data_IF_823071036780
#
_entry.id   IF_823071036780
#
_cell.length_a   1.000
_cell.length_b   1.000
_cell.length_c   1.000
_cell.angle_alpha   90.00
_cell.angle_beta   90.00
_cell.angle_gamma   90.00
#
_symmetry.space_group_name_H-M   'P 1'
#
loop_
_entity.id
_entity.type
_entity.pdbx_description
1 polymer ?
#
# COMPACT_ATOMS: atom_id res chain seq x y z
N UNK A 1 -21.43 5.38 29.62
CA UNK A 1 -19.93 5.15 29.79
C UNK A 1 -18.82 4.47 29.55
N UNK A 2 -18.20 3.99 28.27
CA UNK A 2 -17.79 2.54 28.06
C UNK A 2 -16.75 2.83 27.13
N UNK A 3 -16.52 3.97 26.74
CA UNK A 3 -15.52 4.96 25.57
C UNK A 3 -14.24 4.58 26.20
N UNK A 4 -14.09 5.17 27.34
CA UNK A 4 -12.30 5.58 27.56
C UNK A 4 -11.74 4.27 28.05
N UNK A 5 -12.19 2.68 28.65
CA UNK A 5 -11.44 1.95 28.97
C UNK A 5 -10.75 1.12 27.64
N UNK A 6 -11.21 1.36 27.01
CA UNK A 6 -10.20 0.65 25.48
C UNK A 6 -9.16 1.53 24.99
N UNK A 7 -9.09 2.54 25.18
CA UNK A 7 -8.41 3.78 24.54
C UNK A 7 -6.92 3.67 25.65
N UNK A 8 -7.45 3.23 26.76
CA UNK A 8 -6.59 3.16 27.93
C UNK A 8 -5.31 1.85 27.50
N UNK A 9 -5.86 1.07 27.43
CA UNK A 9 -5.70 -0.25 26.65
C UNK A 9 -4.34 -0.48 25.70
N UNK A 10 -4.76 0.58 24.86
CA UNK A 10 -4.05 0.71 23.42
C UNK A 10 -2.53 1.19 23.78
N UNK A 11 -2.05 2.33 24.70
CA UNK A 11 -0.94 2.97 24.71
C UNK A 11 -0.34 2.23 25.97
N UNK A 12 -0.81 1.21 27.00
CA UNK A 12 0.23 0.43 27.40
C UNK A 12 0.74 -0.75 26.39
N UNK A 13 0.35 -1.40 25.44
CA UNK A 13 0.55 -2.02 24.95
C UNK A 13 1.94 -1.78 23.83
N UNK A 14 1.56 -0.27 23.75
CA UNK A 14 2.45 0.30 22.60
C UNK A 14 3.51 0.54 22.97
N UNK A 15 4.11 0.89 24.40
CA UNK A 15 4.98 0.94 24.87
C UNK A 15 6.11 -0.46 25.61
N UNK A 16 5.55 -1.56 25.37
CA UNK A 16 6.00 -3.00 25.75
C UNK A 16 6.86 -3.40 24.48
N UNK A 17 7.25 -2.97 23.49
CA UNK A 17 7.91 -3.26 22.59
C UNK A 17 9.68 -3.08 22.74
N UNK A 18 9.99 -2.52 23.54
CA UNK A 18 11.00 -2.94 23.64
C UNK A 18 12.26 -2.57 25.04
N UNK A 19 11.40 -3.74 26.21
CA UNK A 19 12.15 -4.41 27.11
C UNK A 19 11.23 -5.62 27.24
N UNK A 20 12.08 -7.00 27.60
CA UNK A 20 11.38 -8.32 28.00
C UNK A 20 11.09 -8.51 29.69
N UNK A 21 9.49 -7.61 29.19
CA UNK A 21 8.68 -7.92 30.63
C UNK A 21 7.51 -8.15 30.97
N UNK A 22 6.60 -9.05 31.39
CA UNK A 22 5.63 -9.60 31.71
C UNK A 22 4.81 -8.66 32.41
N UNK A 23 3.35 -7.99 31.76
CA UNK A 23 2.43 -7.07 31.97
C UNK A 23 1.24 -8.07 33.09
N UNK A 24 1.02 -7.14 33.50
CA UNK A 24 -0.26 -7.97 34.21
C UNK A 24 -1.15 -6.82 34.43
N UNK A 25 -2.49 -7.23 34.38
CA UNK A 25 -3.47 -5.57 34.21
C UNK A 25 -5.22 -6.26 34.89
N UNK A 26 -5.07 -5.57 36.15
CA UNK A 26 -5.85 -5.27 37.09
C UNK A 26 -5.99 -3.85 37.29
N UNK A 27 -7.53 -3.99 37.07
CA UNK A 27 -8.22 -2.61 37.88
C UNK A 27 -8.00 -1.00 37.42
N UNK A 28 -7.77 -1.13 35.78
CA UNK A 28 -7.94 0.06 34.83
C UNK A 28 -6.54 1.23 35.60
N UNK A 29 -5.74 0.82 36.27
CA UNK A 29 -4.33 1.31 35.89
C UNK A 29 -2.91 0.46 35.76
N UNK A 30 -2.49 1.06 34.23
CA UNK A 30 -1.07 0.80 34.41
C UNK A 30 0.02 0.89 35.49
N UNK A 31 0.03 0.12 36.32
CA UNK A 31 1.28 0.11 37.23
C UNK A 31 2.28 -1.00 36.80
N UNK A 32 3.56 -0.17 36.47
CA UNK A 32 4.60 -0.58 36.37
C UNK A 32 5.84 -0.84 37.59
N UNK A 33 5.56 -2.08 37.52
CA UNK A 33 6.23 -2.38 39.08
C UNK A 33 7.37 -2.58 38.43
N UNK A 34 8.90 -1.72 39.23
CA UNK A 34 9.78 -1.80 38.70
C UNK A 34 10.54 -2.93 40.59
N UNK A 35 10.58 -4.15 39.90
CA UNK A 35 11.53 -5.05 41.09
C UNK A 35 13.14 -4.37 40.95
N UNK A 36 13.25 -3.31 42.12
CA UNK A 36 14.33 -2.79 42.20
C UNK A 36 15.45 -3.49 43.36
N UNK A 37 16.29 -4.12 42.90
CA UNK A 37 17.72 -4.81 43.69
C UNK A 37 17.76 -5.10 45.50
N UNK A 38 18.25 -6.01 45.20
CA UNK A 38 19.48 -6.27 46.52
C UNK A 38 20.05 -7.67 46.11
N UNK A 39 21.44 -7.47 45.76
CA UNK A 39 22.51 -7.51 46.31
C UNK A 39 22.46 -8.47 47.23
N UNK A 40 23.52 -9.64 47.28
CA UNK A 40 24.30 -10.76 47.96
C UNK A 40 25.85 -11.05 47.16
N UNK A 41 26.50 -10.60 47.84
CA UNK A 41 28.44 -11.08 47.46
C UNK A 41 28.62 -10.75 49.44
N UNK A 42 29.97 -11.18 49.51
CA UNK A 42 31.10 -12.41 49.16
C UNK A 42 31.08 -13.59 49.62
N UNK A 43 32.24 -14.48 48.64
CA UNK A 43 33.57 -15.36 48.86
C UNK A 43 33.68 -15.70 48.10
N UNK A 44 35.29 -16.19 48.16
CA UNK A 44 36.26 -16.59 47.11
C UNK A 44 36.37 -17.89 46.90
N UNK A 45 36.07 -18.63 45.77
CA UNK A 45 37.62 -19.14 45.07
C UNK A 45 36.06 -19.94 44.04
N UNK A 46 36.80 -19.63 42.72
CA UNK A 46 36.77 -20.29 41.08
C UNK A 46 37.37 -19.14 40.54
N UNK A 47 38.80 -19.59 40.73
CA UNK A 47 39.74 -19.00 39.40
C UNK A 47 39.08 -19.45 38.10
N UNK A 48 38.13 -18.91 37.37
CA UNK A 48 38.27 -19.42 35.64
C UNK A 48 38.55 -18.21 34.95
N UNK A 49 39.50 -17.82 35.02
CA UNK A 49 40.08 -17.18 33.60
C UNK A 49 39.37 -16.02 33.17
N UNK A 50 40.23 -15.16 33.17
CA UNK A 50 39.76 -13.86 32.29
C UNK A 50 39.96 -14.12 30.97
N UNK A 51 39.57 -15.00 30.41
CA UNK A 51 38.99 -14.98 28.64
C UNK A 51 38.62 -13.51 28.26
N UNK A 52 39.44 -12.23 29.13
CA UNK A 52 39.61 -11.20 27.86
C UNK A 52 39.21 -11.77 26.41
N UNK A 53 38.05 -12.46 26.12
CA UNK A 53 37.83 -12.51 24.34
C UNK A 53 38.25 -11.25 23.64
N UNK A 54 39.25 -11.21 23.65
CA UNK A 54 40.21 -10.00 22.57
C UNK A 54 39.38 -10.18 21.35
N UNK A 55 38.30 -9.97 20.91
CA UNK A 55 37.89 -10.25 19.48
C UNK A 55 39.23 -10.05 18.22
N UNK A 56 39.24 -11.56 18.15
CA UNK A 56 40.22 -11.94 17.07
C UNK A 56 40.48 -11.44 15.88
N UNK A 57 41.20 -10.41 15.18
CA UNK A 57 41.33 -10.17 13.93
C UNK A 57 40.29 -10.70 12.80
N UNK A 58 40.34 -11.81 13.14
CA UNK A 58 39.55 -12.71 11.96
C UNK A 58 38.62 -12.86 11.97
N UNK A 59 37.65 -12.89 13.36
CA UNK A 59 36.42 -13.14 13.97
C UNK A 59 35.81 -11.94 13.78
N UNK A 60 36.68 -10.88 13.82
CA UNK A 60 35.42 -9.37 13.59
C UNK A 60 35.58 -9.71 11.97
N UNK A 61 36.75 -9.81 11.19
CA UNK A 61 36.55 -9.66 9.88
C UNK A 61 35.52 -10.93 9.05
N UNK A 62 35.10 -11.90 9.77
CA UNK A 62 34.45 -12.94 9.42
C UNK A 62 32.65 -12.34 9.80
N UNK A 63 33.05 -11.94 11.11
CA UNK A 63 31.45 -11.11 11.77
C UNK A 63 31.29 -9.47 10.63
N UNK A 64 32.33 -9.05 10.44
CA UNK A 64 31.82 -8.12 9.06
C UNK A 64 31.42 -8.59 7.52
N UNK A 65 32.36 -9.73 7.40
CA UNK A 65 31.68 -10.91 5.76
C UNK A 65 30.28 -10.93 5.89
N UNK A 66 29.57 -11.76 6.89
CA UNK A 66 27.81 -11.78 7.45
C UNK A 66 27.19 -10.73 7.40
N UNK A 67 27.76 -9.68 8.16
CA UNK A 67 27.11 -8.45 8.53
C UNK A 67 26.97 -7.78 6.30
N UNK A 68 27.83 -7.82 6.01
CA UNK A 68 27.65 -7.08 4.42
C UNK A 68 26.72 -7.96 3.90
N UNK A 69 27.00 -9.08 2.92
CA UNK A 69 26.55 -10.03 2.93
C UNK A 69 24.52 -10.18 3.26
N UNK A 70 24.37 -10.24 4.99
CA UNK A 70 23.45 -9.84 5.37
C UNK A 70 22.88 -8.58 4.46
N UNK A 71 23.37 -7.71 4.98
CA UNK A 71 22.45 -6.52 4.49
C UNK A 71 22.13 -5.85 3.12
N UNK A 72 23.02 -6.14 2.19
CA UNK A 72 22.78 -6.57 0.65
C UNK A 72 21.60 -7.67 0.11
N UNK A 73 21.33 -8.87 1.11
CA UNK A 73 20.56 -9.63 0.87
C UNK A 73 18.90 -8.59 1.57
N UNK A 74 19.30 -8.28 2.33
CA UNK A 74 17.91 -7.07 3.27
C UNK A 74 17.35 -5.67 1.61
N UNK A 75 18.55 -5.74 1.64
CA UNK A 75 17.90 -3.87 0.63
C UNK A 75 17.63 -4.86 -0.78
N UNK A 76 17.72 -5.70 -0.87
CA UNK A 76 17.37 -6.59 -2.23
C UNK A 76 16.03 -6.66 -2.01
N UNK A 77 15.11 -7.12 -1.05
CA UNK A 77 13.59 -7.20 -0.35
C UNK A 77 13.04 -5.95 -0.46
N UNK A 78 13.72 -4.94 0.05
CA UNK A 78 13.17 -3.93 0.24
C UNK A 78 12.95 -2.84 -1.39
N UNK A 79 13.91 -2.89 -1.76
CA UNK A 79 13.82 -2.87 -3.63
C UNK A 79 12.91 -3.37 -4.08
N UNK A 80 12.45 -4.86 -4.34
CA UNK A 80 11.49 -5.31 -4.55
C UNK A 80 10.31 -5.19 -4.12
N UNK A 81 9.84 -4.93 -2.80
CA UNK A 81 8.77 -4.42 -1.97
C UNK A 81 8.13 -2.83 -2.24
N UNK A 82 9.22 -2.29 -3.01
CA UNK A 82 8.67 -0.67 -3.10
C UNK A 82 8.16 -0.49 -4.58
N UNK A 83 8.79 -1.26 -5.42
CA UNK A 83 8.50 -1.71 -7.22
C UNK A 83 6.70 -2.42 -6.85
N UNK A 84 6.54 -3.36 -6.21
CA UNK A 84 5.39 -4.02 -6.21
C UNK A 84 4.48 -3.05 -5.83
N UNK A 85 4.96 -2.31 -4.57
CA UNK A 85 3.70 -1.39 -3.94
C UNK A 85 3.16 -0.35 -4.78
N UNK A 86 3.95 -0.16 -5.27
CA UNK A 86 3.64 1.29 -6.35
C UNK A 86 3.08 0.50 -7.69
N UNK A 87 3.25 -0.43 -8.41
CA UNK A 87 2.81 -1.41 -9.65
C UNK A 87 1.04 -1.86 -8.84
N UNK A 88 1.11 -2.10 -7.86
CA UNK A 88 -0.66 -2.14 -7.21
C UNK A 88 -1.10 -1.12 -6.69
N UNK A 89 -0.52 0.10 -6.47
CA UNK A 89 -1.36 0.84 -6.60
C UNK A 89 -1.67 1.86 -7.60
N UNK A 90 -1.14 1.67 -8.64
CA UNK A 90 -1.40 2.02 -9.56
C UNK A 90 -2.22 1.14 -10.39
N UNK A 91 -3.04 -0.25 -10.23
CA UNK A 91 -3.57 -1.59 -10.96
C UNK A 91 -4.82 -0.83 -9.83
N UNK A 92 -4.80 -0.79 -8.68
CA UNK A 92 -6.16 -0.30 -7.99
C UNK A 92 -6.90 1.16 -8.22
N UNK A 93 -5.77 2.05 -8.34
CA UNK A 93 -5.95 3.47 -9.03
C UNK A 93 -6.96 3.29 -10.64
N UNK A 94 -6.14 2.50 -11.22
CA UNK A 94 -6.83 2.02 -12.76
C UNK A 94 -7.87 1.56 -12.77
N UNK A 95 -8.27 0.36 -11.65
CA UNK A 95 -9.99 0.06 -11.56
C UNK A 95 -10.75 0.99 -11.13
N UNK A 96 -10.32 2.00 -9.98
CA UNK A 96 -11.39 2.68 -9.83
C UNK A 96 -11.66 3.99 -10.74
N UNK A 97 -10.80 4.02 -11.53
CA UNK A 97 -11.06 5.26 -12.64
C UNK A 97 -11.91 4.52 -13.62
N UNK A 98 -11.64 3.32 -14.36
CA UNK A 98 -12.18 2.12 -15.04
C UNK A 98 -13.48 2.11 -14.50
N UNK A 99 -13.49 1.89 -13.29
CA UNK A 99 -15.35 1.74 -12.73
C UNK A 99 -15.95 3.21 -12.85
N UNK A 100 -15.26 4.18 -11.96
CA UNK A 100 -15.98 5.78 -12.51
C UNK A 100 -16.18 5.64 -14.10
N UNK A 101 -15.76 5.91 -15.06
CA UNK A 101 -15.76 5.79 -16.31
C UNK A 101 -17.21 4.85 -16.62
N UNK A 102 -17.11 3.65 -16.46
CA UNK A 102 -17.84 2.86 -17.02
C UNK A 102 -19.23 3.29 -16.09
N UNK A 103 -19.40 3.41 -14.91
CA UNK A 103 -20.40 4.26 -14.22
C UNK A 103 -21.21 6.10 -15.18
N UNK A 104 -20.49 6.49 -15.61
CA UNK A 104 -20.73 7.29 -16.35
C UNK A 104 -21.40 6.84 -17.77
N UNK A 105 -20.50 5.80 -18.15
CA UNK A 105 -21.52 5.06 -19.42
C UNK A 105 -22.87 4.58 -19.20
N UNK A 106 -22.73 4.20 -17.79
CA UNK A 106 -24.22 3.20 -17.71
C UNK A 106 -25.09 4.53 -17.75
N UNK A 107 -25.08 5.51 -16.62
CA UNK A 107 -25.61 6.64 -16.47
C UNK A 107 -26.56 7.54 -17.99
N UNK A 108 -25.24 7.33 -18.66
CA UNK A 108 -25.88 7.50 -20.14
C UNK A 108 -26.89 6.92 -20.89
N UNK A 109 -26.67 5.40 -20.77
CA UNK A 109 -27.78 4.41 -20.99
C UNK A 109 -27.44 4.29 -22.34
N UNK A 110 -28.77 4.12 -23.16
CA UNK A 110 -28.73 4.27 -24.93
C UNK A 110 -27.66 5.20 -25.33
N UNK A 111 -27.71 6.16 -24.98
CA UNK A 111 -26.77 7.14 -25.68
C UNK A 111 -25.13 7.10 -25.69
N UNK A 112 -24.88 6.17 -24.71
CA UNK A 112 -22.92 5.77 -24.37
C UNK A 112 -22.26 5.93 -25.70
N UNK A 113 -23.32 5.03 -26.77
CA UNK A 113 -22.41 5.39 -28.17
C UNK A 113 -21.84 6.37 -28.56
N UNK A 114 -22.25 7.64 -27.93
CA UNK A 114 -21.70 9.18 -28.16
C UNK A 114 -21.06 9.15 -27.98
N UNK A 115 -20.08 8.77 -26.76
CA UNK A 115 -19.00 8.52 -26.33
C UNK A 115 -17.95 8.04 -26.46
N UNK A 116 -17.94 7.20 -27.92
CA UNK A 116 -17.41 6.32 -28.43
C UNK A 116 -15.96 7.40 -28.96
N UNK A 117 -14.65 6.71 -28.59
CA UNK A 117 -13.65 7.41 -29.16
C UNK A 117 -13.09 8.65 -28.09
N UNK A 118 -13.72 9.26 -26.73
CA UNK A 118 -13.57 9.67 -26.10
C UNK A 118 -12.60 9.69 -25.18
N UNK A 119 -11.87 10.52 -24.99
CA UNK A 119 -10.63 10.48 -24.05
C UNK A 119 -10.44 11.40 -22.93
N UNK A 120 -9.85 10.50 -21.66
CA UNK A 120 -10.04 11.97 -20.69
C UNK A 120 -8.49 11.92 -20.69
N UNK A 121 -7.65 12.93 -19.62
CA UNK A 121 -6.45 12.95 -19.11
C UNK A 121 -6.95 13.54 -17.72
N UNK A 122 -6.00 13.50 -17.16
CA UNK A 122 -5.60 13.85 -15.25
C UNK A 122 -5.90 15.29 -15.37
N UNK A 123 -5.67 16.03 -16.77
CA UNK A 123 -5.90 17.86 -16.38
C UNK A 123 -7.62 17.99 -17.07
N UNK A 124 -7.79 17.24 -18.30
CA UNK A 124 -8.98 17.38 -19.22
C UNK A 124 -9.83 16.17 -19.42
N UNK A 125 -10.67 16.14 -19.75
CA UNK A 125 -11.86 15.42 -20.36
C UNK A 125 -12.05 15.74 -21.30
N UNK A 126 -12.43 14.87 -23.16
CA UNK A 126 -12.73 15.15 -23.85
C UNK A 126 -14.03 15.74 -24.45
N UNK A 127 -14.83 15.09 -23.53
CA UNK A 127 -16.46 15.41 -23.03
C UNK A 127 -16.99 15.61 -21.55
N UNK A 128 -17.25 17.05 -21.16
CA UNK A 128 -17.82 17.11 -20.09
C UNK A 128 -19.05 16.16 -19.28
N UNK A 129 -19.41 15.17 -19.74
CA UNK A 129 -19.74 14.23 -19.06
C UNK A 129 -19.03 12.76 -18.70
N UNK A 130 -17.36 13.52 -18.94
CA UNK A 130 -16.55 12.65 -18.35
C UNK A 130 -15.48 13.41 -17.70
N UNK A 131 -15.82 14.32 -17.02
CA UNK A 131 -15.28 15.53 -16.25
C UNK A 131 -15.12 14.75 -14.81
N UNK A 132 -16.30 13.63 -14.27
CA UNK A 132 -16.00 13.06 -13.09
C UNK A 132 -14.69 12.32 -13.30
N UNK A 133 -14.76 11.39 -15.19
CA UNK A 133 -13.61 10.64 -14.55
C UNK A 133 -12.26 11.41 -14.26
N UNK A 134 -12.04 12.47 -14.77
CA UNK A 134 -10.95 13.84 -14.86
C UNK A 134 -10.49 13.82 -13.42
N UNK A 135 -11.71 14.14 -12.59
CA UNK A 135 -11.54 14.72 -11.34
C UNK A 135 -10.85 13.38 -10.41
N UNK A 136 -11.57 11.80 -10.71
CA UNK A 136 -10.57 11.14 -10.03
C UNK A 136 -9.64 10.57 -10.33
N UNK A 137 -9.27 11.02 -11.87
CA UNK A 137 -7.70 10.66 -12.15
C UNK A 137 -6.93 11.23 -11.41
N UNK A 138 -7.67 12.69 -11.27
CA UNK A 138 -6.46 13.94 -10.27
C UNK A 138 -6.32 13.71 -9.12
N UNK A 139 -7.48 13.21 -8.58
CA UNK A 139 -7.59 12.92 -7.30
C UNK A 139 -6.61 11.88 -6.95
N UNK A 140 -6.48 10.47 -7.56
CA UNK A 140 -4.99 9.62 -7.36
C UNK A 140 -3.97 10.36 -7.46
N UNK A 141 -3.58 11.31 -8.21
CA UNK A 141 -2.51 12.17 -8.55
C UNK A 141 -2.04 11.65 -9.82
N UNK A 142 -2.85 10.75 -10.17
CA UNK A 142 -2.29 10.07 -11.72
C UNK A 142 -1.40 11.05 -12.27
N UNK A 143 0.02 10.70 -13.45
CA UNK A 143 0.52 12.01 -14.04
C UNK A 143 -0.12 12.20 -15.21
N UNK A 144 0.15 13.70 -15.75
CA UNK A 144 -0.57 14.50 -16.60
C UNK A 144 -0.38 13.48 -18.14
N UNK A 145 0.25 12.65 -18.30
CA UNK A 145 0.65 11.82 -19.50
C UNK A 145 -0.33 10.31 -19.19
N UNK A 146 -0.81 10.28 -18.68
CA UNK A 146 -2.08 9.02 -17.88
C UNK A 146 -3.30 9.58 -19.02
N UNK A 147 -3.93 8.73 -19.53
CA UNK A 147 -4.90 8.47 -20.37
C UNK A 147 -6.01 7.71 -20.61
N UNK A 148 -7.19 7.83 -20.70
CA UNK A 148 -8.20 6.78 -20.10
C UNK A 148 -9.03 7.09 -21.87
N UNK A 149 -9.18 5.93 -22.74
CA UNK A 149 -9.83 6.13 -23.63
C UNK A 149 -10.95 5.25 -23.52
N UNK A 150 -11.99 5.52 -24.31
CA UNK A 150 -13.38 4.95 -24.33
C UNK A 150 -14.11 4.21 -25.68
N UNK A 151 -13.71 2.77 -26.08
CA UNK A 151 -14.20 1.90 -27.00
C UNK A 151 -15.55 1.76 -26.88
N UNK A 152 -16.99 2.00 -27.97
CA UNK A 152 -17.85 1.39 -27.41
C UNK A 152 -18.33 1.11 -29.07
N UNK A 153 -18.60 -0.78 -29.17
CA UNK A 153 -19.08 -1.03 -30.04
C UNK A 153 -20.69 -1.76 -29.60
N UNK A 154 -21.99 -1.46 -30.97
CA UNK A 154 -23.19 -1.40 -30.58
C UNK A 154 -23.42 -3.03 -30.66
N UNK A 155 -24.10 -3.96 -30.24
CA UNK A 155 -24.22 -5.00 -29.98
C UNK A 155 -25.07 -5.05 -31.16
N UNK A 156 -26.22 -4.40 -31.44
CA UNK A 156 -27.51 -4.59 -32.12
C UNK A 156 -26.92 -3.61 -33.84
N UNK A 157 -26.33 -3.15 -34.02
CA UNK A 157 -25.97 -1.96 -34.98
C UNK A 157 -26.60 -0.91 -35.41
N UNK A 158 -27.81 -0.98 -34.67
CA UNK A 158 -28.85 0.62 -34.36
C UNK A 158 -28.17 1.96 -34.21
N UNK A 159 -26.86 2.05 -34.05
CA UNK A 159 -26.51 2.89 -33.33
C UNK A 159 -26.89 3.28 -31.86
N UNK A 160 -27.46 2.78 -31.24
CA UNK A 160 -27.44 2.66 -29.86
C UNK A 160 -27.41 1.77 -28.71
N UNK A 161 -27.50 2.04 -27.50
CA UNK A 161 -26.86 1.12 -26.71
C UNK A 161 -28.00 -0.04 -26.36
N UNK A 162 -27.61 -1.83 -25.84
CA UNK A 162 -26.63 -2.42 -25.74
C UNK A 162 -25.55 -2.30 -26.55
N UNK A 163 -24.60 -2.00 -25.78
CA UNK A 163 -23.19 -1.47 -26.40
C UNK A 163 -22.07 -2.31 -25.81
N UNK A 164 -21.17 -3.07 -26.28
CA UNK A 164 -20.26 -3.56 -25.14
C UNK A 164 -18.78 -2.40 -25.22
N UNK A 165 -19.00 -1.93 -23.72
CA UNK A 165 -18.26 -0.69 -23.71
C UNK A 165 -16.34 -1.45 -23.04
N UNK A 166 -15.77 -1.10 -24.12
CA UNK A 166 -14.13 -1.13 -23.37
C UNK A 166 -13.63 -0.11 -22.72
N UNK A 167 -12.86 0.04 -21.42
CA UNK A 167 -12.47 1.23 -21.18
C UNK A 167 -10.84 1.09 -20.67
N UNK A 168 -10.21 1.39 -21.45
CA UNK A 168 -8.33 1.52 -21.02
C UNK A 168 -7.64 2.98 -20.26
N UNK A 169 -7.55 2.80 -19.45
CA UNK A 169 -6.74 3.73 -18.79
C UNK A 169 -5.39 3.67 -18.28
N UNK A 170 -4.11 4.34 -19.71
CA UNK A 170 -3.06 4.17 -19.59
C UNK A 170 -2.41 4.95 -18.54
N UNK A 171 -0.95 4.82 -17.91
CA UNK A 171 -0.15 5.78 -17.55
C UNK A 171 1.31 5.50 -18.07
N UNK A 172 2.26 6.18 -17.10
CA UNK A 172 3.50 6.08 -17.90
C UNK A 172 3.95 5.86 -19.00
N UNK A 173 3.50 7.05 -19.88
CA UNK A 173 3.36 7.19 -21.11
C UNK A 173 3.06 5.62 -22.17
N UNK A 174 2.18 4.98 -21.23
CA UNK A 174 1.43 3.82 -22.00
C UNK A 174 2.37 2.55 -21.79
N UNK A 175 3.16 2.62 -20.81
CA UNK A 175 4.25 1.44 -20.64
C UNK A 175 3.38 0.55 -19.82
N UNK A 176 2.36 1.43 -18.78
CA UNK A 176 1.43 0.46 -18.17
C UNK A 176 -0.11 0.75 -18.78
N UNK A 177 -0.73 -0.42 -19.02
CA UNK A 177 -1.88 -0.26 -19.39
C UNK A 177 -3.08 -1.03 -18.35
N UNK A 178 -3.81 -0.35 -18.12
CA UNK A 178 -5.73 -1.48 -17.41
C UNK A 178 -6.75 -1.49 -18.36
N UNK A 179 -6.97 -2.55 -18.53
CA UNK A 179 -8.31 -2.58 -19.94
C UNK A 179 -9.37 -3.06 -18.94
N UNK A 180 -10.83 -2.89 -19.11
CA UNK A 180 -11.82 -3.92 -18.42
C UNK A 180 -13.17 -3.52 -19.71
N UNK A 181 -14.03 -4.52 -20.24
CA UNK A 181 -14.61 -3.94 -20.86
C UNK A 181 -15.69 -4.70 -20.09
N UNK A 182 -16.95 -4.54 -20.13
CA UNK A 182 -18.64 -4.62 -20.11
C UNK A 182 -19.55 -4.60 -21.07
N UNK A 183 -20.94 -4.81 -21.10
CA UNK A 183 -22.25 -4.24 -21.42
C UNK A 183 -22.64 -3.03 -20.66
N UNK A 184 -22.95 -2.36 -21.38
CA UNK A 184 -23.85 -1.15 -20.92
C UNK A 184 -24.70 -0.70 -21.94
N UNK A 185 -25.89 0.40 -21.06
CA UNK A 185 -26.76 0.88 -22.00
C UNK A 185 -27.82 0.02 -22.20
N UNK A 186 -28.63 -0.75 -20.99
CA UNK A 186 -29.36 -1.14 -20.76
C UNK A 186 -30.75 -0.50 -19.77
#
# INVERSE_FOLDING_TARGET
MKTNIIASRKNCAINLARTVQSARFDQGSCQISQTSLQRILPSPREAATSTQAGLTLIEAMAALAIFAIGSLGILSLFLSSFAMTNQNQNLTSGYEIAQSAMGVLRANGAQALSLNGATVSASQASNALLDPVSAVMSAYGMPPQSQVSLALTSLNNNGLCPCTATVSVTWDGGAQTYTTQSIVGY
#
